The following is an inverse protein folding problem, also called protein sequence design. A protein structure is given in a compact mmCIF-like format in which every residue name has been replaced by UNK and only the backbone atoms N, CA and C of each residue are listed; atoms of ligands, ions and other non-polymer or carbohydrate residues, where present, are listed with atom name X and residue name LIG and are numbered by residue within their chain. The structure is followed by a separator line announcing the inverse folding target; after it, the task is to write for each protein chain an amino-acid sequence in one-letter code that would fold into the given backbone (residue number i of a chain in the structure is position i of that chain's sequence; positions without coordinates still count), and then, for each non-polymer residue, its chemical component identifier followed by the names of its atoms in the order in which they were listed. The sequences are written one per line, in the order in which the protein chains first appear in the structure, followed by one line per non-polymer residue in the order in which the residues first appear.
data_IF_883575434191
#
_entry.id   IF_883575434191
#
_cell.length_a   1.000
_cell.length_b   1.000
_cell.length_c   1.000
_cell.angle_alpha   90.00
_cell.angle_beta   90.00
_cell.angle_gamma   90.00
#
_symmetry.space_group_name_H-M   'P 1'
#
loop_
_entity.id
_entity.type
_entity.pdbx_description
1 polymer ?
#
# COMPACT_ATOMS: atom_id res chain seq x y z
N UNK A 1 -1.54 19.32 -31.06
CA UNK A 1 -1.64 20.01 -30.20
C UNK A 1 -2.13 18.95 -29.21
N UNK A 2 -2.05 17.59 -28.92
CA UNK A 2 -2.14 16.26 -28.25
C UNK A 2 -0.76 16.03 -27.09
N UNK A 3 0.06 16.05 -28.24
CA UNK A 3 1.53 15.50 -27.72
C UNK A 3 2.54 17.13 -27.13
N UNK A 4 2.21 18.40 -27.13
CA UNK A 4 2.65 19.24 -26.67
C UNK A 4 2.87 19.53 -24.96
N UNK A 5 2.00 19.63 -24.43
CA UNK A 5 2.20 19.07 -22.70
C UNK A 5 2.83 17.86 -22.26
N UNK A 6 3.54 16.66 -23.35
CA UNK A 6 4.21 15.97 -22.32
C UNK A 6 5.57 15.51 -23.21
N UNK A 7 5.85 16.64 -23.87
CA UNK A 7 7.49 16.89 -24.48
C UNK A 7 7.87 18.06 -23.29
N UNK A 8 8.75 17.37 -23.12
CA UNK A 8 9.53 18.10 -21.99
C UNK A 8 10.97 18.77 -23.05
N UNK A 9 11.34 20.06 -23.11
CA UNK A 9 12.65 20.36 -24.01
C UNK A 9 13.86 21.15 -23.00
N UNK A 10 14.16 20.59 -22.11
CA UNK A 10 15.50 21.43 -21.64
C UNK A 10 16.44 21.92 -22.71
N UNK A 11 16.66 23.26 -22.12
CA UNK A 11 17.10 24.15 -22.62
C UNK A 11 16.48 25.07 -23.92
N UNK A 12 15.16 24.27 -24.28
CA UNK A 12 14.33 25.55 -25.05
C UNK A 12 14.74 27.02 -24.99
N UNK A 13 13.79 27.10 -25.99
CA UNK A 13 14.31 28.70 -26.43
C UNK A 13 13.18 29.62 -25.27
N UNK A 14 12.19 29.10 -24.61
CA UNK A 14 10.96 29.25 -24.08
C UNK A 14 11.05 28.92 -22.42
N UNK A 15 11.04 29.39 -21.91
CA UNK A 15 11.17 28.82 -20.22
C UNK A 15 10.22 27.42 -19.74
N UNK A 16 8.92 27.89 -20.25
CA UNK A 16 7.93 27.13 -19.89
C UNK A 16 8.00 26.23 -20.91
N UNK A 17 9.20 25.21 -22.15
CA UNK A 17 9.14 24.27 -22.47
C UNK A 17 9.91 23.24 -21.60
N UNK A 18 10.80 23.36 -20.63
CA UNK A 18 11.07 22.77 -19.27
C UNK A 18 9.67 22.48 -18.77
N UNK A 19 8.80 22.35 -18.52
CA UNK A 19 7.11 22.37 -17.56
C UNK A 19 6.16 21.59 -18.60
N UNK A 20 5.11 20.74 -18.16
CA UNK A 20 3.95 20.12 -18.46
C UNK A 20 2.78 21.66 -18.78
N UNK A 21 3.92 22.79 -18.48
CA UNK A 21 2.38 23.87 -18.83
C UNK A 21 1.91 23.61 -20.41
N UNK A 22 1.04 23.86 -21.05
CA UNK A 22 0.37 23.37 -22.47
C UNK A 22 1.15 24.58 -23.38
N UNK A 23 1.32 25.08 -24.45
CA UNK A 23 1.68 26.40 -25.52
C UNK A 23 0.39 27.11 -24.92
N UNK A 24 -0.95 26.84 -24.97
CA UNK A 24 -2.16 26.91 -24.86
C UNK A 24 -2.33 28.22 -24.08
N UNK A 25 -1.80 27.19 -22.82
CA UNK A 25 -1.64 28.66 -21.94
C UNK A 25 -0.96 29.84 -21.39
N UNK A 26 0.41 29.70 -22.45
CA UNK A 26 1.57 30.48 -21.93
C UNK A 26 0.76 32.17 -22.02
N UNK A 27 0.36 32.07 -22.43
CA UNK A 27 -0.40 33.35 -22.74
C UNK A 27 -0.73 34.01 -21.65
N UNK A 28 -1.63 32.97 -20.66
CA UNK A 28 -2.12 33.13 -19.13
C UNK A 28 -0.97 33.06 -18.23
N UNK A 29 0.33 32.60 -18.42
CA UNK A 29 1.34 32.65 -17.59
C UNK A 29 1.95 34.09 -17.33
N UNK A 30 2.45 34.22 -19.09
CA UNK A 30 2.33 36.10 -19.02
C UNK A 30 1.69 36.99 -18.67
N UNK A 31 0.47 37.07 -18.46
CA UNK A 31 0.12 38.27 -18.36
C UNK A 31 -0.40 37.41 -16.46
N UNK A 32 -0.12 36.54 -15.69
CA UNK A 32 0.32 36.43 -14.11
C UNK A 32 1.84 37.77 -14.17
N UNK A 33 2.80 37.11 -14.84
CA UNK A 33 4.05 37.26 -14.56
C UNK A 33 4.16 39.06 -15.06
N UNK A 34 3.36 39.18 -15.68
CA UNK A 34 2.72 40.81 -16.13
C UNK A 34 2.06 41.73 -15.15
N UNK A 35 1.10 41.04 -14.39
CA UNK A 35 0.27 41.37 -13.12
C UNK A 35 1.35 41.54 -12.07
N UNK A 36 2.26 41.27 -11.85
CA UNK A 36 3.60 41.40 -10.66
C UNK A 36 4.67 42.18 -11.56
N UNK A 37 5.02 42.90 -12.73
CA UNK A 37 5.54 42.90 -13.40
C UNK A 37 7.05 42.23 -13.18
N UNK A 38 7.09 41.34 -13.60
CA UNK A 38 8.25 40.32 -13.55
C UNK A 38 8.66 39.78 -14.51
N UNK A 39 9.26 39.38 -15.13
CA UNK A 39 9.70 38.50 -16.17
C UNK A 39 9.20 36.93 -15.98
N UNK A 40 8.49 36.46 -16.90
CA UNK A 40 8.26 34.89 -16.51
C UNK A 40 9.38 34.00 -15.87
N UNK A 41 10.73 34.15 -16.34
CA UNK A 41 11.89 33.33 -15.81
C UNK A 41 11.69 34.02 -14.13
N UNK A 42 12.13 35.01 -13.48
CA UNK A 42 11.37 35.50 -12.59
C UNK A 42 10.14 34.55 -11.61
N UNK A 43 9.35 34.92 -12.50
CA UNK A 43 8.31 33.80 -12.16
C UNK A 43 8.42 32.61 -11.92
N UNK A 44 8.84 31.83 -12.90
CA UNK A 44 9.08 30.24 -12.86
C UNK A 44 9.88 30.31 -11.69
N UNK A 45 10.78 30.91 -11.38
CA UNK A 45 12.12 30.80 -10.28
C UNK A 45 11.92 31.08 -9.15
N UNK A 46 10.89 31.90 -8.74
CA UNK A 46 10.20 32.05 -6.97
C UNK A 46 9.02 32.07 -6.42
N UNK A 47 9.02 30.58 -5.87
CA UNK A 47 7.75 29.84 -4.87
C UNK A 47 7.12 30.86 -4.55
N UNK A 48 7.42 32.48 -4.10
CA UNK A 48 6.53 33.09 -3.15
C UNK A 48 6.19 34.02 -4.08
N UNK A 49 6.01 34.70 -4.88
CA UNK A 49 5.44 35.38 -6.24
C UNK A 49 4.37 34.44 -6.49
N UNK A 50 4.86 33.11 -7.25
CA UNK A 50 3.38 31.99 -7.27
C UNK A 50 2.58 32.20 -6.30
N UNK A 51 2.88 31.91 -5.12
CA UNK A 51 1.91 31.63 -4.07
C UNK A 51 1.37 33.17 -3.88
N UNK A 52 1.87 34.14 -4.33
CA UNK A 52 1.07 35.53 -3.69
C UNK A 52 0.10 35.79 -4.97
N UNK A 53 -0.19 34.95 -6.34
CA UNK A 53 -1.21 34.91 -7.27
C UNK A 53 -2.33 35.09 -6.67
N UNK A 54 -3.42 35.96 -7.13
CA UNK A 54 -4.54 35.42 -7.04
C UNK A 54 -5.14 34.61 -8.28
N UNK A 55 -5.23 33.36 -8.18
CA UNK A 55 -5.65 32.77 -9.82
C UNK A 55 -7.09 33.14 -9.73
N UNK A 56 -7.90 33.62 -9.06
CA UNK A 56 -9.31 33.73 -9.77
C UNK A 56 -9.00 35.40 -10.43
N UNK A 57 -8.34 36.01 -10.29
CA UNK A 57 -8.33 37.25 -11.33
C UNK A 57 -7.52 36.81 -13.00
N UNK A 58 -7.40 35.53 -13.05
CA UNK A 58 -6.99 34.91 -14.17
C UNK A 58 -7.91 34.00 -15.35
N UNK A 59 -9.22 33.74 -14.38
CA UNK A 59 -10.26 32.87 -15.09
C UNK A 59 -11.14 33.62 -16.13
N UNK A 60 -10.85 33.11 -17.08
CA UNK A 60 -11.37 33.46 -18.21
C UNK A 60 -12.46 32.32 -18.86
N UNK A 61 -12.94 32.60 -20.32
CA UNK A 61 -14.21 31.58 -20.75
C UNK A 61 -13.13 30.16 -21.20
N UNK A 62 -11.94 29.98 -21.59
CA UNK A 62 -11.31 29.04 -21.96
C UNK A 62 -10.36 28.10 -21.26
N UNK A 63 -9.54 29.28 -19.57
CA UNK A 63 -9.07 28.69 -19.01
C UNK A 63 -9.82 28.93 -17.38
N UNK A 64 -9.97 27.61 -17.07
CA UNK A 64 -11.14 27.40 -15.49
C UNK A 64 -9.76 27.30 -14.36
N UNK A 65 -10.37 27.42 -12.98
CA UNK A 65 -9.77 27.74 -11.71
C UNK A 65 -9.06 26.53 -11.79
N UNK A 66 -9.03 25.46 -12.16
CA UNK A 66 -8.53 23.88 -11.98
C UNK A 66 -7.50 23.81 -12.91
N UNK A 67 -7.37 24.70 -14.43
CA UNK A 67 -6.12 24.42 -15.11
C UNK A 67 -5.29 25.78 -14.77
N UNK A 68 -5.61 26.69 -13.28
CA UNK A 68 -4.97 27.69 -13.40
C UNK A 68 -4.02 27.39 -11.94
N UNK A 69 -4.76 26.58 -11.13
CA UNK A 69 -4.05 25.69 -10.33
C UNK A 69 -3.31 24.52 -10.71
N UNK A 70 -3.50 23.60 -11.41
CA UNK A 70 -2.49 22.77 -12.59
C UNK A 70 -1.28 23.68 -12.85
N UNK A 71 -1.10 25.05 -13.40
CA UNK A 71 -0.68 25.85 -14.20
C UNK A 71 0.47 26.32 -12.95
N UNK A 72 0.19 26.35 -11.50
CA UNK A 72 0.50 26.81 -10.62
C UNK A 72 1.84 25.77 -9.89
N UNK A 73 0.70 24.41 -10.12
CA UNK A 73 1.78 23.43 -9.17
C UNK A 73 2.79 23.15 -9.87
N UNK A 74 2.80 23.54 -11.74
CA UNK A 74 3.90 23.07 -12.79
C UNK A 74 4.78 23.91 -12.59
N UNK A 75 4.33 24.83 -12.13
CA UNK A 75 5.30 26.45 -12.27
C UNK A 75 6.33 26.16 -10.59
N UNK A 76 5.44 25.86 -9.66
CA UNK A 76 6.49 25.40 -8.51
C UNK A 76 7.34 24.15 -8.36
N UNK A 77 6.75 23.27 -9.26
CA UNK A 77 7.84 21.89 -9.50
C UNK A 77 7.36 21.30 -10.79
N UNK A 78 8.68 22.51 -11.48
CA UNK A 78 8.66 22.41 -12.99
C UNK A 78 8.99 20.45 -13.49
N UNK A 79 8.29 19.55 -14.41
CA UNK A 79 8.29 18.59 -14.23
C UNK A 79 8.34 17.22 -12.96
N UNK A 80 7.34 17.67 -12.37
CA UNK A 80 7.23 16.82 -11.40
C UNK A 80 6.51 14.68 -12.36
N UNK A 81 8.03 14.30 -11.98
CA UNK A 81 7.60 12.99 -11.88
C UNK A 81 6.55 12.24 -10.61
N UNK A 82 5.35 11.72 -11.83
CA UNK A 82 3.76 11.23 -10.43
C UNK A 82 4.44 9.80 -10.20
N UNK A 83 5.52 9.60 -10.74
CA UNK A 83 6.25 8.27 -10.03
C UNK A 83 6.47 8.18 -8.58
N UNK A 84 5.77 7.64 -7.72
CA UNK A 84 6.30 7.73 -6.51
C UNK A 84 7.52 6.96 -6.36
N UNK A 85 8.71 8.39 -5.85
CA UNK A 85 10.08 8.49 -5.64
C UNK A 85 10.76 6.40 -4.82
N UNK A 86 11.43 5.68 -5.33
CA UNK A 86 11.61 4.59 -5.24
C UNK A 86 12.77 4.91 -4.09
N UNK A 87 12.17 4.77 -2.68
CA UNK A 87 12.52 5.13 -1.53
C UNK A 87 13.14 3.46 -1.27
N UNK A 88 15.38 3.57 -1.47
CA UNK A 88 15.87 2.35 -0.81
C UNK A 88 15.69 2.06 0.53
N UNK A 89 15.23 1.06 1.55
CA UNK A 89 15.26 0.76 3.33
C UNK A 89 16.54 1.00 3.09
N UNK A 90 16.85 2.17 3.93
CA UNK A 90 17.97 1.95 5.04
C UNK A 90 18.06 1.23 6.14
N UNK A 91 18.71 -0.34 5.74
CA UNK A 91 19.09 -1.21 7.17
C UNK A 91 20.21 -1.10 8.09
N UNK A 92 19.87 -1.26 9.16
CA UNK A 92 21.26 -1.03 10.03
C UNK A 92 21.77 -2.23 9.90
N UNK A 93 23.48 -1.44 9.49
CA UNK A 93 24.31 -2.50 9.27
C UNK A 93 24.84 -3.55 10.51
N UNK A 94 24.54 -3.27 11.70
CA UNK A 94 24.74 -3.68 12.93
C UNK A 94 23.83 -5.41 13.01
N UNK A 95 22.60 -5.27 11.57
CA UNK A 95 21.59 -6.25 11.77
C UNK A 95 21.94 -6.95 11.02
N UNK A 96 23.01 -8.11 10.82
CA UNK A 96 22.52 -9.28 9.76
C UNK A 96 22.43 -10.42 9.64
N UNK A 97 22.19 -10.51 11.23
CA UNK A 97 21.67 -12.04 11.59
C UNK A 97 20.86 -12.46 12.70
N UNK A 98 19.82 -13.14 12.63
CA UNK A 98 19.26 -13.60 13.60
C UNK A 98 19.23 -13.37 15.06
N UNK A 99 21.20 -13.92 15.58
CA UNK A 99 21.47 -13.43 16.58
C UNK A 99 21.71 -12.35 17.57
N UNK A 100 21.46 -10.88 16.28
CA UNK A 100 21.75 -10.14 16.61
C UNK A 100 20.20 -9.09 16.99
N UNK A 101 18.94 -9.54 16.89
CA UNK A 101 17.71 -9.24 16.89
C UNK A 101 17.43 -9.65 18.22
N UNK A 102 16.82 -8.42 19.21
CA UNK A 102 16.32 -8.43 20.08
C UNK A 102 14.97 -8.26 20.50
N UNK A 103 14.42 -8.95 21.18
CA UNK A 103 12.96 -8.28 20.86
C UNK A 103 12.58 -7.23 21.67
N UNK A 104 11.51 -6.38 21.18
CA UNK A 104 11.65 -4.86 21.32
C UNK A 104 12.38 -3.65 20.70
N UNK A 105 13.08 -4.51 19.28
CA UNK A 105 13.69 -3.82 18.37
C UNK A 105 12.63 -3.09 17.41
N UNK A 106 13.05 -2.04 16.92
CA UNK A 106 12.80 -1.44 15.68
C UNK A 106 13.50 -1.35 14.36
N UNK A 107 13.07 -1.73 13.68
CA UNK A 107 13.87 -1.92 12.17
C UNK A 107 12.76 -1.39 10.87
N UNK A 108 13.35 -1.22 10.28
CA UNK A 108 13.12 -1.30 8.85
C UNK A 108 12.85 -1.78 7.94
N UNK A 109 12.24 -2.26 7.19
CA UNK A 109 11.89 -3.66 6.02
C UNK A 109 11.45 -3.74 5.24
N UNK A 110 11.26 -3.95 4.16
CA UNK A 110 10.59 -4.25 3.24
C UNK A 110 9.87 -5.58 2.78
N UNK A 111 8.50 -4.89 2.66
CA UNK A 111 7.36 -5.67 2.14
C UNK A 111 7.83 -7.23 1.14
N UNK A 112 7.93 -8.18 1.36
CA UNK A 112 8.50 -9.35 0.69
C UNK A 112 7.12 -9.95 -0.26
N UNK A 113 6.21 -10.09 0.82
CA UNK A 113 5.09 -10.89 0.17
C UNK A 113 3.68 -10.21 1.18
N UNK A 114 2.24 -10.69 0.71
CA UNK A 114 1.18 -10.02 1.44
C UNK A 114 0.27 -11.55 1.09
N UNK A 115 -0.17 -11.88 2.45
CA UNK A 115 -1.18 -13.27 2.69
C UNK A 115 -2.30 -12.99 3.04
N UNK A 116 -2.93 -13.65 3.27
CA UNK A 116 -4.60 -13.48 4.17
C UNK A 116 -4.15 -13.24 5.07
N UNK A 117 -3.33 -13.93 5.86
CA UNK A 117 -3.09 -13.95 7.73
C UNK A 117 -2.47 -12.82 7.72
N UNK A 118 -1.83 -12.07 6.94
CA UNK A 118 -0.35 -10.97 7.12
C UNK A 118 0.61 -10.44 6.20
N UNK A 119 1.22 -10.16 6.60
CA UNK A 119 2.65 -9.59 5.63
C UNK A 119 3.66 -10.13 6.02
N UNK A 120 4.79 -10.48 4.93
CA UNK A 120 5.80 -11.01 5.17
C UNK A 120 6.97 -9.74 5.03
N UNK A 121 7.86 -9.44 5.60
CA UNK A 121 8.68 -8.49 5.45
C UNK A 121 10.02 -8.98 6.32
N UNK A 122 10.85 -8.43 5.40
CA UNK A 122 12.35 -8.68 4.84
C UNK A 122 13.17 -7.36 5.75
N UNK A 123 13.95 -7.90 6.97
CA UNK A 123 14.63 -6.91 7.72
C UNK A 123 16.20 -7.16 7.11
N UNK A 124 16.42 -7.58 6.68
CA UNK A 124 17.90 -7.78 6.32
C UNK A 124 18.76 -9.24 7.08
N UNK A 125 17.89 -9.79 7.46
CA UNK A 125 18.60 -11.29 8.25
C UNK A 125 18.27 -12.55 7.77
N UNK A 126 18.21 -11.66 5.66
CA UNK A 126 18.21 -13.44 5.73
C UNK A 126 16.83 -14.29 5.91
N UNK A 127 15.93 -13.81 6.61
CA UNK A 127 14.93 -14.54 7.09
C UNK A 127 13.67 -13.43 6.92
N UNK A 128 12.32 -13.59 6.35
CA UNK A 128 11.54 -12.88 6.14
C UNK A 128 10.64 -12.83 7.67
N UNK A 129 10.37 -12.04 8.62
CA UNK A 129 9.84 -11.65 9.69
C UNK A 129 8.12 -11.64 8.88
N UNK A 130 7.14 -12.45 9.98
CA UNK A 130 5.77 -12.75 9.77
C UNK A 130 5.15 -11.29 10.98
N UNK A 131 4.25 -10.56 9.88
CA UNK A 131 3.26 -9.79 10.62
C UNK A 131 2.03 -10.03 10.76
N UNK A 132 1.34 -10.20 11.96
CA UNK A 132 0.06 -10.38 11.62
C UNK A 132 -1.28 -9.71 10.89
N UNK A 133 -1.94 -9.98 10.19
CA UNK A 133 -3.03 -8.77 10.39
C UNK A 133 -3.68 -8.50 11.18
N UNK A 134 -3.98 -9.06 12.56
CA UNK A 134 -4.11 -7.87 13.97
C UNK A 134 -3.15 -7.02 13.95
N UNK A 135 -1.53 -7.74 13.51
CA UNK A 135 -0.35 -6.66 14.04
C UNK A 135 -0.27 -5.49 12.96
N UNK A 136 -0.36 -5.23 11.93
CA UNK A 136 -0.35 -4.77 10.39
C UNK A 136 -0.74 -2.96 11.29
N UNK A 137 -1.91 -3.20 11.97
CA UNK A 137 -2.38 -1.68 12.23
C UNK A 137 -3.40 -1.05 13.82
N UNK A 138 -3.53 -0.37 13.97
CA UNK A 138 -4.35 -0.60 14.93
C UNK A 138 -5.81 -0.50 14.67
N UNK A 139 -6.36 -0.18 13.78
CA UNK A 139 -7.64 -0.22 13.26
C UNK A 139 -7.77 -1.91 13.08
N UNK A 140 -8.45 -2.47 12.92
CA UNK A 140 -9.44 -3.58 12.55
C UNK A 140 -9.02 -4.00 10.88
N UNK A 141 -8.34 -4.53 10.50
CA UNK A 141 -8.63 -4.90 9.23
C UNK A 141 -8.54 -6.08 8.59
N UNK A 142 -9.32 -6.03 7.47
CA UNK A 142 -10.01 -7.17 6.06
C UNK A 142 -9.48 -7.82 5.68
N UNK A 143 -8.65 -6.65 4.81
CA UNK A 143 -7.89 -7.44 3.79
C UNK A 143 -6.58 -6.71 3.81
N UNK A 144 -5.28 -7.34 4.51
CA UNK A 144 -3.90 -6.71 4.24
C UNK A 144 -3.46 -6.33 2.90
N UNK A 145 -3.66 -6.21 2.14
CA UNK A 145 -3.57 -5.73 0.87
C UNK A 145 -4.25 -4.16 0.67
N UNK A 146 -5.07 -3.47 1.50
CA UNK A 146 -5.46 -2.22 1.88
C UNK A 146 -4.30 -1.74 2.77
N UNK A 147 -3.45 -2.08 3.18
CA UNK A 147 -2.89 -1.36 4.56
C UNK A 147 -1.61 -1.75 3.83
N UNK A 148 -1.13 -2.38 3.04
CA UNK A 148 0.48 -2.89 2.86
C UNK A 148 0.75 -3.57 1.55
N UNK A 149 1.52 -2.99 0.65
CA UNK A 149 1.88 -3.78 -0.49
C UNK A 149 3.57 -4.21 -0.71
N UNK A 150 3.47 -4.85 -1.53
CA UNK A 150 4.81 -5.90 -1.81
C UNK A 150 5.43 -4.62 -2.05
N UNK A 151 7.06 -4.41 -2.12
CA UNK A 151 7.76 -3.71 -2.16
C UNK A 151 7.74 -2.38 -1.21
N UNK A 152 7.11 -2.03 -0.49
CA UNK A 152 6.42 -1.14 0.37
C UNK A 152 7.57 -1.17 1.72
N UNK A 153 8.25 0.08 1.97
CA UNK A 153 9.14 0.44 3.21
C UNK A 153 8.37 0.48 4.14
N UNK A 154 8.54 -0.29 5.18
CA UNK A 154 7.60 -0.23 6.60
C UNK A 154 8.64 -0.26 7.63
N UNK A 155 8.28 0.47 9.08
CA UNK A 155 8.85 0.03 10.11
C UNK A 155 8.24 -0.76 10.99
N UNK A 156 9.25 -1.51 11.18
CA UNK A 156 8.71 -2.62 12.28
C UNK A 156 9.18 -2.94 13.12
N UNK A 157 8.60 -3.46 14.81
CA UNK A 157 9.08 -3.82 16.10
C UNK A 157 9.13 -5.34 16.24
N UNK A 158 10.22 -5.96 16.60
CA UNK A 158 10.54 -7.54 16.99
C UNK A 158 9.49 -7.74 17.94
N UNK A 159 8.22 -8.67 18.16
CA UNK A 159 8.09 -8.70 18.98
C UNK A 159 8.62 -10.42 19.67
N UNK A 160 8.87 -11.34 19.06
CA UNK A 160 9.40 -12.23 18.68
C UNK A 160 10.30 -13.37 18.26
N UNK A 161 11.19 -13.79 18.61
CA UNK A 161 12.61 -14.03 17.95
C UNK A 161 12.88 -15.60 18.22
N UNK A 162 12.32 -16.68 17.30
CA UNK A 162 12.62 -18.16 17.96
C UNK A 162 14.14 -18.47 16.53
N UNK A 163 15.11 -18.71 17.33
CA UNK A 163 16.29 -18.86 16.64
C UNK A 163 16.39 -20.23 15.84
N UNK A 164 15.34 -21.82 16.65
CA UNK A 164 15.66 -22.48 16.38
C UNK A 164 14.57 -23.29 15.24
N UNK A 165 13.55 -22.53 14.92
CA UNK A 165 12.32 -22.36 13.83
C UNK A 165 12.99 -21.45 12.91
N UNK A 166 13.83 -20.38 13.22
CA UNK A 166 14.25 -19.49 12.10
C UNK A 166 12.87 -18.57 12.03
N UNK A 167 12.35 -18.14 12.85
CA UNK A 167 10.79 -17.65 12.90
C UNK A 167 11.02 -16.06 13.57
N UNK A 168 10.76 -15.38 13.05
CA UNK A 168 10.54 -13.59 13.55
C UNK A 168 9.12 -13.18 13.48
N UNK A 169 8.74 -13.05 14.61
CA UNK A 169 7.23 -12.16 14.77
C UNK A 169 7.39 -11.01 15.05
N UNK A 170 6.64 -10.18 13.87
CA UNK A 170 7.17 -8.34 13.80
C UNK A 170 5.54 -7.97 14.03
N UNK A 171 5.51 -6.89 14.21
CA UNK A 171 4.51 -5.58 14.69
C UNK A 171 4.71 -4.62 14.00
N UNK A 172 3.29 -4.02 13.62
CA UNK A 172 3.50 -2.42 12.82
C UNK A 172 2.71 -1.57 13.99
N UNK A 173 2.10 -1.97 14.97
CA UNK A 173 1.37 -1.46 15.72
C UNK A 173 1.85 -0.22 16.76
N UNK A 174 3.26 -0.20 16.52
CA UNK A 174 3.71 0.67 17.65
C UNK A 174 4.83 1.50 17.50
N UNK A 175 4.80 2.39 15.60
CA UNK A 175 5.23 3.76 15.27
C UNK A 175 4.41 4.96 15.43
N UNK A 176 2.94 4.98 16.36
CA UNK A 176 2.28 6.43 15.95
C UNK A 176 3.24 6.74 17.72
N UNK A 177 3.80 7.55 17.95
CA UNK A 177 3.45 8.55 19.06
C UNK A 177 2.07 8.54 19.17
N UNK A 178 1.01 9.00 19.74
CA UNK A 178 -0.21 9.18 19.52
C UNK A 178 -0.25 10.94 19.18
N UNK A 179 -0.23 10.45 17.53
CA UNK A 179 -0.75 12.20 17.21
C UNK A 179 -1.92 12.66 17.94
N UNK A 180 -2.05 13.70 18.92
CA UNK A 180 -3.09 14.34 19.89
C UNK A 180 -3.76 14.22 18.44
N UNK A 181 -5.16 13.31 18.43
CA UNK A 181 -6.38 13.84 18.09
C UNK A 181 -7.52 14.50 19.03
N UNK A 182 -7.94 15.50 18.66
CA UNK A 182 -8.77 16.24 19.67
C UNK A 182 -9.33 15.25 20.45
N UNK A 183 -9.80 15.49 21.77
CA UNK A 183 -10.55 14.90 22.46
C UNK A 183 -11.71 14.20 21.90
N UNK A 184 -12.20 13.20 21.35
CA UNK A 184 -13.50 12.54 21.61
C UNK A 184 -14.21 13.15 23.19
N UNK A 185 -15.36 14.27 23.04
CA UNK A 185 -16.18 13.98 23.99
C UNK A 185 -17.25 13.17 24.00
N UNK A 186 -16.67 12.53 25.62
CA UNK A 186 -17.09 11.66 26.32
C UNK A 186 -18.85 11.92 26.17
N UNK A 187 -19.77 11.52 25.48
CA UNK A 187 -21.17 11.76 25.92
C UNK A 187 -21.64 11.44 27.31
N UNK A 188 -22.01 12.28 27.99
CA UNK A 188 -22.35 11.89 29.49
C UNK A 188 -23.43 11.11 29.42
N UNK A 189 -23.69 9.77 29.89
CA UNK A 189 -24.52 9.12 30.28
C UNK A 189 -25.24 9.60 31.53
N UNK A 190 -26.61 10.25 31.63
CA UNK A 190 -27.28 10.98 32.67
C UNK A 190 -27.94 9.58 33.38
N UNK A 191 -27.18 9.52 35.00
CA UNK A 191 -27.82 9.27 36.48
C UNK A 191 -29.39 9.92 36.13
N UNK A 192 -30.03 9.10 36.07
CA UNK A 192 -31.19 9.44 36.82
C UNK A 192 -32.41 8.13 37.50
N UNK A 193 -31.58 8.81 38.81
CA UNK A 193 -32.04 8.00 40.23
C UNK A 193 -33.07 8.23 40.34
N UNK A 194 -34.26 6.48 40.66
CA UNK A 194 -35.13 6.56 41.33
C UNK A 194 -36.81 6.89 42.02
N UNK A 195 -37.88 6.14 41.26
CA UNK A 195 -38.23 5.35 42.39
C UNK A 195 -39.47 4.45 42.07
N UNK A 196 -38.79 3.28 43.00
CA UNK A 196 -39.93 2.55 43.67
C UNK A 196 -41.18 2.00 43.02
N UNK A 197 -41.75 0.65 42.98
CA UNK A 197 -42.31 -0.05 43.54
C UNK A 197 -42.92 -1.43 42.29
N UNK A 198 -42.61 -2.62 43.57
CA UNK A 198 -43.58 -3.56 43.51
C UNK A 198 -43.63 -4.41 42.60
N UNK A 199 -43.17 -5.76 42.29
CA UNK A 199 -43.36 -7.16 42.37
C UNK A 199 -44.85 -7.32 42.58
N UNK A 200 -45.29 -8.74 42.02
CA UNK A 200 -44.60 -9.55 41.09
C UNK A 200 -45.90 -10.52 40.10
N UNK A 201 -45.38 -11.34 39.05
CA UNK A 201 -45.66 -12.57 38.44
C UNK A 201 -44.96 -12.78 37.49
N UNK A 202 -45.08 -14.41 37.80
CA UNK A 202 -44.61 -15.58 36.97
C UNK A 202 -44.96 -14.92 35.57
N UNK A 203 -44.37 -15.39 34.52
CA UNK A 203 -44.32 -16.26 33.47
C UNK A 203 -43.61 -16.82 32.34
N UNK A 204 -43.04 -18.03 32.58
CA UNK A 204 -42.86 -19.21 32.20
C UNK A 204 -41.82 -18.61 30.62
N UNK A 205 -40.50 -19.50 30.87
CA UNK A 205 -39.79 -19.94 30.14
C UNK A 205 -39.76 -20.62 28.65
N UNK A 206 -39.51 -19.85 27.67
CA UNK A 206 -39.40 -20.30 26.47
C UNK A 206 -37.97 -20.23 25.81
N UNK A 207 -37.75 -21.34 26.64
CA UNK A 207 -36.17 -21.69 25.45
C UNK A 207 -36.06 -21.46 24.12
N UNK A 208 -35.11 -20.81 23.73
CA UNK A 208 -34.62 -20.22 22.17
C UNK A 208 -33.59 -22.16 21.98
N UNK A 209 -34.15 -22.52 21.28
CA UNK A 209 -33.21 -23.41 21.08
C UNK A 209 -31.69 -22.96 20.20
N UNK A 210 -30.60 -23.66 20.19
CA UNK A 210 -29.87 -23.16 19.53
C UNK A 210 -29.50 -23.85 18.14
N UNK A 211 -29.54 -23.12 17.05
CA UNK A 211 -29.37 -22.94 15.63
C UNK A 211 -28.73 -24.41 15.26
N UNK A 212 -29.37 -25.45 15.07
CA UNK A 212 -28.92 -26.66 14.15
C UNK A 212 -28.01 -26.61 13.21
N UNK A 213 -26.66 -27.82 13.33
CA UNK A 213 -25.80 -27.65 12.69
C UNK A 213 -25.99 -27.89 10.89
N UNK A 214 -24.98 -26.90 10.48
CA UNK A 214 -25.71 -27.43 8.81
C UNK A 214 -24.97 -28.18 8.39
N UNK A 215 -25.52 -29.03 7.63
CA UNK A 215 -25.08 -29.90 6.76
C UNK A 215 -23.29 -30.05 6.62
N UNK A 216 -23.14 -31.29 6.64
CA UNK A 216 -21.22 -31.71 6.37
C UNK A 216 -21.93 -31.70 4.78
N UNK A 217 -21.32 -30.93 3.86
CA UNK A 217 -21.14 -31.00 2.84
C UNK A 217 -19.39 -32.21 3.07
N UNK A 218 -19.68 -33.68 2.47
CA UNK A 218 -18.39 -34.35 2.40
C UNK A 218 -17.37 -33.83 1.39
N UNK A 219 -16.27 -33.15 2.12
CA UNK A 219 -15.43 -33.28 1.06
C UNK A 219 -15.42 -34.57 -0.06
N UNK A 220 -15.33 -33.98 -1.19
CA UNK A 220 -14.68 -34.68 -2.46
C UNK A 220 -13.52 -35.66 -1.89
N UNK A 221 -13.32 -37.01 -1.46
CA UNK A 221 -11.68 -37.57 -1.32
C UNK A 221 -10.41 -37.03 -1.54
N UNK A 222 -9.38 -37.31 -1.14
CA UNK A 222 -8.63 -36.67 -1.74
C UNK A 222 -7.85 -37.77 -2.98
N UNK A 223 -7.96 -37.09 -4.27
CA UNK A 223 -7.41 -37.47 -5.52
C UNK A 223 -6.36 -38.30 -4.66
N UNK A 224 -5.92 -39.14 -4.49
CA UNK A 224 -4.35 -39.72 -4.60
C UNK A 224 -3.21 -39.14 -5.43
N UNK A 225 -2.35 -38.38 -4.38
CA UNK A 225 -1.17 -38.34 -4.89
C UNK A 225 -0.63 -39.18 -5.80
N UNK A 226 -0.18 -38.42 -6.85
CA UNK A 226 0.51 -39.08 -7.69
C UNK A 226 2.00 -39.38 -7.42
N UNK A 227 2.17 -40.85 -6.96
CA UNK A 227 3.85 -40.64 -6.77
C UNK A 227 5.02 -40.36 -7.48
N UNK A 228 6.05 -39.45 -7.34
CA UNK A 228 6.66 -38.74 -8.32
C UNK A 228 7.42 -39.99 -9.24
N UNK A 229 7.25 -40.48 -10.28
CA UNK A 229 8.19 -41.68 -10.86
C UNK A 229 9.42 -41.30 -10.40
N UNK A 230 10.20 -42.26 -10.57
CA UNK A 230 11.88 -42.08 -10.06
C UNK A 230 12.24 -42.06 -11.52
N UNK A 231 13.07 -40.82 -11.79
CA UNK A 231 14.04 -40.43 -13.11
C UNK A 231 14.69 -41.07 -13.43
N UNK A 232 13.74 -42.31 -14.42
CA UNK A 232 14.26 -43.09 -15.75
C UNK A 232 15.20 -42.50 -16.68
N UNK A 233 16.14 -43.21 -16.60
CA UNK A 233 17.34 -42.52 -17.63
C UNK A 233 16.48 -42.71 -19.19
N UNK A 234 16.84 -41.69 -20.01
CA UNK A 234 16.59 -41.40 -21.25
C UNK A 234 16.35 -42.46 -22.36
N UNK A 235 17.78 -42.99 -22.24
CA UNK A 235 18.18 -44.58 -22.80
C UNK A 235 16.84 -45.57 -22.60
N UNK A 236 16.20 -46.23 -21.57
CA UNK A 236 15.51 -46.41 -21.28
C UNK A 236 13.62 -46.10 -21.80
N UNK A 237 13.47 -44.75 -21.74
CA UNK A 237 11.85 -43.95 -22.78
C UNK A 237 11.91 -44.11 -23.81
N UNK A 238 13.15 -44.37 -24.72
CA UNK A 238 13.05 -44.40 -25.74
C UNK A 238 13.37 -45.98 -26.40
N UNK A 239 13.19 -47.02 -25.51
CA UNK A 239 13.16 -48.65 -25.74
C UNK A 239 11.26 -48.88 -25.65
N UNK A 240 10.70 -48.03 -24.51
CA UNK A 240 9.54 -47.93 -24.68
C UNK A 240 8.93 -47.76 -25.19
N UNK A 241 9.03 -46.36 -25.96
CA UNK A 241 8.09 -46.11 -26.96
C UNK A 241 8.24 -46.61 -28.30
N UNK A 242 9.61 -47.24 -28.65
CA UNK A 242 9.75 -48.26 -29.80
C UNK A 242 9.06 -49.73 -29.82
N UNK A 243 8.71 -50.10 -28.50
CA UNK A 243 7.91 -51.61 -27.85
C UNK A 243 6.76 -51.35 -28.22
N UNK A 244 5.98 -49.87 -28.24
CA UNK A 244 4.76 -49.80 -28.24
C UNK A 244 4.27 -49.58 -29.89
N UNK A 245 5.20 -48.79 -30.57
CA UNK A 245 4.85 -48.95 -31.92
C UNK A 245 5.42 -50.43 -32.73
N UNK A 246 5.05 -51.04 -32.75
CA UNK A 246 5.52 -52.56 -33.06
C UNK A 246 4.39 -53.44 -32.52
N UNK A 247 3.52 -53.43 -32.03
CA UNK A 247 2.12 -54.12 -31.57
C UNK A 247 1.29 -53.54 -32.46
N UNK A 248 1.15 -52.61 -32.74
CA UNK A 248 -0.11 -51.74 -33.70
C UNK A 248 -0.78 -52.27 -35.36
N UNK A 249 0.36 -53.15 -35.73
CA UNK A 249 0.38 -53.69 -37.33
C UNK A 249 0.14 -54.97 -37.18
N UNK A 250 -0.67 -55.88 -36.29
CA UNK A 250 -1.21 -57.16 -37.04
C UNK A 250 -2.89 -57.66 -36.61
N UNK A 251 -3.49 -57.01 -36.71
CA UNK A 251 -4.93 -58.10 -37.46
C UNK A 251 -5.78 -56.85 -38.78
#
# INVERSE_FOLDING_TARGET
QQAAGFLRIKDGQHILDSTAVHPETYAVVERMAASLAVPVATLAANAELIHSLDLHTFVDEHVGVLTLQDIREELLKPGRDPRAQFVMPQFRDDVTSLEHLQEGMILEGMVSNVTNFGAFVDIGVHQDGLVHISELSQRYVRDPRDVVQVGQVVKVRVLSVDVALQRISLSMKSLRPAAEGPPTETVPVRDTARRDTAAPARRRRRRVAPPAPRPQVTAPEPEAEAEPEPAMDMAEKLRALQARFQGAGRS
#
